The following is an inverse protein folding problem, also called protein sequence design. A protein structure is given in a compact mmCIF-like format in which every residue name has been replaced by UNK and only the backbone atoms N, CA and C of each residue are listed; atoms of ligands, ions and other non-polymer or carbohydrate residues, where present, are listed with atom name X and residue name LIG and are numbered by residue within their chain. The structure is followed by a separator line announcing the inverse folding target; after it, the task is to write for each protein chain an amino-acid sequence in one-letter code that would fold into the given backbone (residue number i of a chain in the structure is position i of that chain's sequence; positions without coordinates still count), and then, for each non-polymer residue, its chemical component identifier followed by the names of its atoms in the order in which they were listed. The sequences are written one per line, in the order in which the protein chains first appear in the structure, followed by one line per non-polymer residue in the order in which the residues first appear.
data_IF_998603563496
#
_entry.id   IF_998603563496
#
_cell.length_a   1.000
_cell.length_b   1.000
_cell.length_c   1.000
_cell.angle_alpha   90.00
_cell.angle_beta   90.00
_cell.angle_gamma   90.00
#
_symmetry.space_group_name_H-M   'P 1'
#
loop_
_entity.id
_entity.type
_entity.pdbx_description
1 polymer ?
#
# COMPACT_ATOMS: atom_id res chain seq x y z
N UNK A 1 28.79 -13.97 19.17
CA UNK A 1 29.83 -12.61 18.87
C UNK A 1 28.63 -11.64 17.53
N UNK A 2 28.14 -10.44 18.53
CA UNK A 2 27.24 -9.79 18.06
C UNK A 2 28.08 -8.52 16.70
N UNK A 3 27.39 -8.17 15.82
CA UNK A 3 28.04 -7.22 14.65
C UNK A 3 26.83 -6.79 14.42
N UNK A 4 26.69 -5.11 14.95
CA UNK A 4 25.66 -4.29 14.94
C UNK A 4 26.54 -3.52 13.25
N UNK A 5 25.30 -3.23 12.88
CA UNK A 5 25.62 -2.54 11.31
C UNK A 5 24.59 -1.02 11.95
N UNK A 6 25.28 0.15 11.98
CA UNK A 6 24.91 1.27 11.69
C UNK A 6 25.51 1.90 10.30
N UNK A 7 24.11 2.60 9.72
CA UNK A 7 23.94 3.17 8.82
C UNK A 7 23.93 4.41 8.88
N UNK A 8 24.85 5.40 9.20
CA UNK A 8 24.80 6.75 9.09
C UNK A 8 24.42 7.23 7.78
N UNK A 9 23.08 7.79 7.22
CA UNK A 9 23.25 8.42 5.68
C UNK A 9 24.06 10.00 6.19
N UNK A 10 24.50 10.29 5.61
CA UNK A 10 25.56 11.73 5.26
C UNK A 10 24.57 12.58 4.70
N UNK A 11 23.90 13.68 4.82
CA UNK A 11 23.27 14.56 3.76
C UNK A 11 24.36 15.69 3.75
N UNK A 12 24.20 15.37 2.14
CA UNK A 12 25.02 15.99 1.18
C UNK A 12 24.03 17.01 0.62
N UNK A 13 24.29 18.36 0.82
CA UNK A 13 23.83 19.40 0.02
C UNK A 13 24.20 19.18 -1.07
N UNK A 14 23.66 19.78 -2.61
CA UNK A 14 23.87 19.87 -3.93
C UNK A 14 22.50 20.88 -4.19
N UNK A 15 22.83 22.27 -3.94
CA UNK A 15 22.53 23.64 -4.72
C UNK A 15 22.57 23.52 -6.32
N UNK A 16 21.12 23.91 -6.64
CA UNK A 16 21.42 24.19 -8.10
C UNK A 16 20.05 25.56 -7.92
N UNK A 17 20.52 26.70 -8.08
CA UNK A 17 19.93 27.74 -8.06
C UNK A 17 19.14 28.21 -9.81
N UNK A 18 17.67 28.94 -10.02
CA UNK A 18 17.82 29.90 -10.97
C UNK A 18 16.04 30.38 -10.28
N UNK A 19 16.07 31.72 -10.47
CA UNK A 19 16.41 33.33 -11.26
C UNK A 19 15.57 33.56 -12.00
N UNK A 20 14.71 34.71 -11.73
CA UNK A 20 14.38 35.70 -12.24
C UNK A 20 12.32 35.38 -11.24
N UNK A 21 11.55 36.51 -11.03
CA UNK A 21 11.80 37.80 -11.54
C UNK A 21 10.43 38.20 -11.60
N UNK A 22 9.85 39.08 -10.59
CA UNK A 22 8.19 39.45 -11.16
C UNK A 22 7.55 40.18 -9.92
N UNK A 23 7.81 42.13 -9.84
CA UNK A 23 7.25 42.73 -8.91
C UNK A 23 6.15 42.66 -9.15
N UNK A 24 4.91 43.25 -8.45
CA UNK A 24 3.89 44.10 -7.75
C UNK A 24 2.79 44.16 -7.04
N UNK A 25 2.45 44.49 -6.59
CA UNK A 25 2.09 45.90 -6.44
C UNK A 25 0.54 46.20 -6.05
N UNK A 26 0.44 46.96 -4.73
CA UNK A 26 -0.82 47.66 -4.29
C UNK A 26 -1.85 46.23 -3.97
N UNK A 27 -3.10 46.52 -2.70
CA UNK A 27 -3.03 48.05 -2.04
C UNK A 27 -3.90 47.81 -1.27
N UNK A 28 -4.28 48.53 -0.47
CA UNK A 28 -4.74 49.55 0.98
C UNK A 28 -6.16 49.09 1.01
N UNK A 29 -7.00 49.03 2.12
CA UNK A 29 -8.05 49.29 2.19
C UNK A 29 -9.26 48.25 3.17
N UNK A 30 -9.40 48.38 4.84
CA UNK A 30 -9.72 49.55 5.52
C UNK A 30 -11.28 49.52 5.23
N UNK A 31 -11.96 49.34 6.82
CA UNK A 31 -13.34 49.46 6.40
C UNK A 31 -14.09 48.57 7.68
N UNK A 32 -14.16 49.54 9.01
CA UNK A 32 -14.19 49.25 10.03
C UNK A 32 -16.47 48.80 9.82
N UNK A 33 -16.80 48.70 11.08
CA UNK A 33 -18.44 48.58 11.08
C UNK A 33 -18.79 47.34 10.53
N UNK A 34 -20.21 46.83 11.98
CA UNK A 34 -20.91 47.43 13.11
C UNK A 34 -21.75 47.45 12.84
N UNK A 35 -23.07 46.36 13.15
CA UNK A 35 -24.49 46.56 13.57
C UNK A 35 -24.68 44.89 14.54
N UNK A 36 -24.98 44.06 15.13
CA UNK A 36 -26.11 45.10 16.07
C UNK A 36 -27.41 44.32 15.25
N UNK A 37 -28.31 43.32 16.24
CA UNK A 37 -29.68 42.21 15.46
C UNK A 37 -29.69 41.57 16.60
N UNK A 38 -30.34 42.23 17.40
CA UNK A 38 -31.17 41.37 18.36
C UNK A 38 -32.37 40.60 17.84
N UNK A 39 -32.97 39.28 18.32
CA UNK A 39 -34.54 39.03 18.24
C UNK A 39 -34.89 37.79 17.91
N UNK A 40 -36.09 37.21 18.48
CA UNK A 40 -36.43 36.06 18.22
C UNK A 40 -36.06 34.70 18.46
N UNK A 41 -36.51 34.09 19.59
CA UNK A 41 -37.78 33.67 19.68
C UNK A 41 -39.01 32.61 18.65
N UNK A 42 -38.61 31.57 18.48
CA UNK A 42 -39.07 30.61 17.60
C UNK A 42 -39.41 29.20 18.14
N UNK A 43 -40.48 29.06 18.68
CA UNK A 43 -41.06 27.68 19.59
C UNK A 43 -41.94 26.86 18.03
N UNK A 44 -41.43 25.87 17.38
CA UNK A 44 -43.03 25.45 16.51
C UNK A 44 -42.20 24.35 15.59
N UNK A 45 -42.77 23.38 15.38
CA UNK A 45 -42.20 22.58 14.50
C UNK A 45 -42.22 20.57 14.52
N UNK A 46 -42.76 20.28 15.55
CA UNK A 46 -42.48 18.49 15.61
C UNK A 46 -42.28 18.18 13.94
N UNK A 47 -42.21 18.27 13.05
CA UNK A 47 -42.17 17.40 11.76
C UNK A 47 -41.73 16.12 12.30
N UNK A 48 -42.91 15.37 12.75
CA UNK A 48 -42.55 13.82 12.78
C UNK A 48 -43.10 12.92 11.16
N UNK A 49 -41.83 13.69 10.63
CA UNK A 49 -41.24 12.68 9.27
C UNK A 49 -42.06 11.76 9.39
N UNK A 50 -43.12 10.78 8.98
CA UNK A 50 -43.52 9.62 8.64
C UNK A 50 -42.48 8.96 8.31
N UNK A 51 -41.70 8.23 8.94
CA UNK A 51 -40.52 7.48 8.97
C UNK A 51 -40.74 6.41 7.81
N UNK A 52 -40.30 6.49 6.55
CA UNK A 52 -40.44 6.02 5.50
C UNK A 52 -39.81 4.60 5.94
N UNK A 53 -39.97 3.42 6.37
CA UNK A 53 -39.65 2.01 6.26
C UNK A 53 -38.95 1.64 5.48
N UNK A 54 -39.24 2.51 4.00
CA UNK A 54 -38.39 2.15 2.78
C UNK A 54 -37.14 2.46 2.61
N UNK A 55 -36.30 3.10 3.79
CA UNK A 55 -35.31 3.41 3.50
C UNK A 55 -34.41 2.48 3.94
N UNK A 56 -34.47 0.93 4.71
CA UNK A 56 -33.81 0.20 4.62
C UNK A 56 -33.50 -0.62 3.65
N UNK A 57 -33.70 -0.02 2.47
CA UNK A 57 -33.00 -0.89 0.65
C UNK A 57 -32.75 0.42 0.09
N UNK A 58 -32.00 1.07 0.18
CA UNK A 58 -31.37 2.10 -0.27
C UNK A 58 -30.08 1.34 -0.49
N UNK A 59 -29.56 0.76 -1.83
CA UNK A 59 -29.19 -0.48 -2.56
C UNK A 59 -27.57 -0.41 -1.67
N UNK A 60 -27.62 -1.76 -0.57
CA UNK A 60 -26.63 -2.49 -0.04
C UNK A 60 -25.12 -2.39 -1.23
N UNK A 61 -24.53 -1.31 -1.31
CA UNK A 61 -23.43 -1.12 -1.88
C UNK A 61 -22.44 -2.52 -1.19
N UNK A 62 -21.89 -3.85 -1.92
CA UNK A 62 -21.14 -4.08 -1.98
C UNK A 62 -19.75 -4.48 -2.85
N UNK A 63 -18.51 -4.52 -2.11
CA UNK A 63 -17.06 -4.04 -2.77
C UNK A 63 -16.91 -5.72 -2.70
N UNK A 64 -16.77 -5.94 -4.40
CA UNK A 64 -15.82 -7.62 -4.41
C UNK A 64 -14.71 -7.06 -5.33
N UNK A 65 -13.57 -7.94 -5.36
CA UNK A 65 -13.63 -8.11 -3.83
C UNK A 65 -13.31 -7.37 -2.63
N UNK A 66 -14.06 -7.96 -1.39
CA UNK A 66 -14.19 -6.99 -0.16
C UNK A 66 -12.35 -6.73 0.74
N UNK A 67 -11.71 -7.78 0.24
CA UNK A 67 -10.57 -7.23 1.04
C UNK A 67 -9.07 -8.39 0.12
N UNK A 68 -7.98 -7.87 0.02
CA UNK A 68 -6.83 -8.00 -0.32
C UNK A 68 -5.81 -8.86 0.41
N UNK A 69 -5.31 -9.71 0.52
CA UNK A 69 -3.59 -9.97 1.46
C UNK A 69 -2.52 -10.41 0.60
N UNK A 70 -1.41 -9.77 0.67
CA UNK A 70 -0.56 -9.85 -0.01
C UNK A 70 1.18 -10.64 1.16
N UNK A 71 1.10 -11.71 0.40
CA UNK A 71 1.97 -12.69 0.77
C UNK A 71 3.14 -12.18 0.20
N UNK A 72 4.36 -13.09 1.13
CA UNK A 72 5.98 -13.27 0.34
C UNK A 72 6.57 -14.58 0.85
N UNK A 73 6.92 -14.75 0.05
CA UNK A 73 8.20 -15.99 0.45
C UNK A 73 9.66 -15.57 0.06
N UNK A 74 10.76 -16.23 0.65
CA UNK A 74 11.81 -16.08 0.09
C UNK A 74 12.28 -17.36 -0.42
N UNK A 75 13.38 -17.15 -1.69
CA UNK A 75 13.26 -18.25 -2.21
C UNK A 75 14.93 -18.57 -3.00
N UNK A 76 15.32 -19.76 -2.85
CA UNK A 76 16.59 -19.81 -4.10
C UNK A 76 16.19 -20.21 -5.54
N UNK A 77 16.69 -19.71 -6.46
CA UNK A 77 16.25 -19.76 -7.50
C UNK A 77 18.16 -19.60 -8.70
N UNK A 78 18.41 -20.92 -8.18
CA UNK A 78 19.92 -20.86 -9.55
C UNK A 78 20.16 -21.24 -11.08
N UNK A 79 20.64 -20.34 -11.68
CA UNK A 79 20.85 -20.87 -13.18
C UNK A 79 21.91 -21.65 -12.99
N UNK A 80 21.96 -22.96 -12.99
CA UNK A 80 22.65 -23.94 -12.95
C UNK A 80 23.24 -24.73 -14.83
N UNK A 81 22.66 -25.64 -15.08
CA UNK A 81 22.93 -26.19 -16.79
C UNK A 81 22.07 -25.20 -17.63
N UNK A 82 22.92 -24.54 -18.26
CA UNK A 82 21.76 -24.10 -20.20
C UNK A 82 22.54 -24.68 -20.88
N UNK A 83 21.67 -25.94 -21.74
CA UNK A 83 22.23 -26.60 -23.14
C UNK A 83 23.40 -27.41 -22.76
N UNK A 84 23.55 -28.13 -21.47
CA UNK A 84 24.70 -28.10 -21.30
C UNK A 84 25.77 -28.19 -20.20
N UNK A 85 25.92 -26.47 -20.64
CA UNK A 85 26.78 -25.85 -19.95
C UNK A 85 26.57 -25.59 -19.03
N UNK A 86 27.58 -25.52 -17.89
CA UNK A 86 27.32 -24.31 -16.65
C UNK A 86 27.43 -22.88 -16.85
N UNK A 87 26.65 -22.81 -16.19
CA UNK A 87 25.98 -21.31 -16.17
C UNK A 87 25.89 -21.18 -14.21
N UNK A 88 26.62 -21.36 -13.73
CA UNK A 88 26.17 -20.78 -12.54
C UNK A 88 26.95 -19.29 -12.16
N UNK A 89 27.96 -19.29 -13.13
CA UNK A 89 28.41 -18.09 -12.97
C UNK A 89 27.58 -16.59 -13.01
N UNK A 90 26.95 -16.81 -13.80
CA UNK A 90 25.71 -15.90 -14.27
C UNK A 90 24.98 -15.26 -12.82
N UNK A 91 24.71 -16.47 -12.62
CA UNK A 91 23.95 -16.11 -10.56
C UNK A 91 24.41 -14.74 -9.94
N UNK A 92 25.94 -14.53 -9.80
CA UNK A 92 26.52 -13.32 -9.54
C UNK A 92 25.86 -12.11 -9.73
N UNK A 93 25.66 -12.00 -10.52
CA UNK A 93 25.13 -11.02 -11.87
C UNK A 93 24.06 -10.75 -11.84
N UNK A 94 22.91 -11.86 -11.34
CA UNK A 94 21.14 -11.72 -11.62
C UNK A 94 20.68 -11.08 -10.51
N UNK A 95 20.84 -9.92 -9.92
CA UNK A 95 20.64 -8.90 -9.31
C UNK A 95 20.00 -7.68 -10.00
N UNK A 96 18.44 -7.90 -9.61
CA UNK A 96 17.46 -6.93 -10.61
C UNK A 96 16.60 -6.06 -9.23
N UNK A 97 16.43 -4.69 -9.56
CA UNK A 97 15.85 -3.92 -8.39
C UNK A 97 14.12 -3.57 -9.15
N UNK A 98 14.03 -3.98 -10.28
CA UNK A 98 12.79 -4.22 -11.06
C UNK A 98 11.99 -5.88 -10.44
N UNK A 99 10.61 -5.38 -10.37
CA UNK A 99 10.02 -6.45 -10.35
C UNK A 99 9.20 -7.27 -11.81
N UNK A 100 9.14 -8.61 -11.42
CA UNK A 100 8.85 -9.08 -12.90
C UNK A 100 7.73 -10.07 -12.54
N UNK A 101 6.40 -10.15 -13.19
CA UNK A 101 5.41 -10.98 -13.04
C UNK A 101 6.18 -12.73 -13.45
N UNK A 102 5.77 -13.36 -13.02
CA UNK A 102 6.59 -15.01 -13.06
C UNK A 102 5.54 -16.27 -12.55
N UNK A 103 5.42 -16.85 -13.44
CA UNK A 103 4.62 -18.44 -13.06
C UNK A 103 5.58 -19.15 -12.56
N UNK A 104 5.76 -18.81 -11.22
CA UNK A 104 6.72 -19.99 -10.63
C UNK A 104 6.76 -21.25 -11.15
N UNK A 105 5.70 -21.89 -11.19
CA UNK A 105 5.45 -23.66 -12.14
C UNK A 105 6.39 -23.82 -13.27
N UNK A 106 6.66 -22.42 -14.15
CA UNK A 106 7.57 -22.83 -15.48
C UNK A 106 8.48 -22.88 -14.96
N UNK A 107 9.23 -22.40 -13.99
CA UNK A 107 10.41 -22.19 -13.31
C UNK A 107 11.00 -23.34 -12.89
N UNK A 108 12.52 -23.97 -13.82
CA UNK A 108 12.98 -25.13 -13.29
C UNK A 108 13.55 -25.06 -11.98
N UNK A 109 13.39 -25.86 -10.79
CA UNK A 109 14.88 -26.13 -9.58
C UNK A 109 14.52 -24.92 -8.74
N UNK A 110 13.23 -24.44 -8.26
CA UNK A 110 13.56 -23.52 -7.20
C UNK A 110 13.56 -24.04 -5.86
N UNK A 111 13.97 -23.28 -4.45
CA UNK A 111 13.70 -23.96 -3.23
C UNK A 111 13.42 -22.82 -2.25
N UNK A 112 12.46 -23.38 -1.96
CA UNK A 112 11.56 -22.55 -0.56
C UNK A 112 12.76 -22.34 0.75
N UNK A 113 13.38 -21.15 0.97
CA UNK A 113 14.19 -20.92 2.11
C UNK A 113 13.35 -20.49 3.19
N UNK A 114 12.13 -19.49 3.49
CA UNK A 114 11.72 -19.26 4.12
C UNK A 114 9.88 -19.56 4.18
N UNK A 115 9.43 -19.38 5.55
CA UNK A 115 7.77 -19.49 6.13
C UNK A 115 7.15 -18.47 4.79
N UNK A 116 5.91 -18.68 4.47
CA UNK A 116 4.96 -17.09 4.28
C UNK A 116 5.03 -16.61 5.03
N UNK A 117 5.20 -15.16 4.80
CA UNK A 117 4.80 -14.02 5.85
C UNK A 117 3.99 -13.14 4.87
N UNK A 118 2.59 -13.01 5.67
CA UNK A 118 1.53 -11.96 5.05
C UNK A 118 2.12 -10.43 5.43
N UNK A 119 2.49 -9.47 4.37
CA UNK A 119 3.14 -7.98 3.57
C UNK A 119 2.10 -6.99 3.71
N UNK A 120 0.46 -7.52 3.28
CA UNK A 120 -0.30 -6.32 3.22
C UNK A 120 -1.27 -7.11 3.18
N UNK A 121 -2.27 -6.42 3.73
CA UNK A 121 -3.53 -6.16 4.14
C UNK A 121 -4.87 -5.20 3.76
N UNK A 122 -5.18 -5.38 2.46
CA UNK A 122 -6.34 -3.97 2.02
C UNK A 122 -7.71 -4.28 2.44
N UNK A 123 -8.34 -3.75 2.98
CA UNK A 123 -9.72 -3.73 3.17
C UNK A 123 -10.26 -2.70 2.33
N UNK A 124 -11.21 -3.24 1.43
CA UNK A 124 -11.61 -2.59 0.42
C UNK A 124 -13.19 -1.79 0.74
N UNK A 125 -13.69 -2.48 1.76
CA UNK A 125 -14.75 -2.21 2.12
C UNK A 125 -14.96 -0.52 2.55
N UNK A 126 -13.76 -0.09 3.22
CA UNK A 126 -13.53 0.83 4.00
C UNK A 126 -12.72 2.17 3.03
N UNK A 127 -12.91 3.24 2.98
CA UNK A 127 -11.61 3.67 2.32
C UNK A 127 -10.52 3.83 3.15
N UNK A 128 -9.24 3.70 2.45
CA UNK A 128 -7.97 3.83 2.62
C UNK A 128 -8.09 5.49 3.88
N UNK A 129 -7.22 5.28 4.56
CA UNK A 129 -7.10 5.89 6.09
C UNK A 129 -5.92 7.04 5.10
N UNK A 130 -6.62 8.60 5.69
CA UNK A 130 -5.97 9.78 5.48
C UNK A 130 -4.41 9.91 6.44
N UNK A 131 -3.24 9.34 5.04
CA UNK A 131 -2.22 9.39 5.78
C UNK A 131 -1.57 10.90 5.72
N UNK A 132 -2.03 11.38 6.86
CA UNK A 132 -1.73 12.92 6.59
C UNK A 132 -0.52 13.43 6.49
N UNK A 133 -0.41 13.96 5.48
CA UNK A 133 1.15 14.78 5.12
C UNK A 133 0.87 16.31 4.52
N UNK A 134 0.47 16.93 5.91
CA UNK A 134 -0.25 18.45 5.18
C UNK A 134 -1.63 18.53 4.84
N UNK A 135 -2.52 18.74 5.60
CA UNK A 135 -3.63 19.22 5.99
C UNK A 135 -3.77 20.72 6.19
N UNK A 136 -3.53 21.24 4.90
CA UNK A 136 -3.67 22.77 4.84
C UNK A 136 -5.04 22.82 4.13
N UNK A 137 -5.54 23.61 4.66
CA UNK A 137 -7.03 24.29 3.96
C UNK A 137 -6.57 23.89 2.47
N UNK A 138 -7.53 23.76 1.85
CA UNK A 138 -7.81 23.27 0.64
C UNK A 138 -7.49 22.41 -0.51
N UNK A 139 -7.06 21.02 -0.09
CA UNK A 139 -6.17 19.97 -0.54
C UNK A 139 -7.09 18.95 -0.09
N UNK A 140 -7.96 17.61 -1.18
CA UNK A 140 -7.72 16.47 -1.14
C UNK A 140 -6.75 15.67 -0.38
N UNK A 141 -6.91 15.18 0.70
CA UNK A 141 -5.62 14.31 1.38
C UNK A 141 -5.81 13.11 0.32
N UNK A 142 -4.37 13.13 0.05
CA UNK A 142 -4.74 11.39 -0.67
C UNK A 142 -4.53 10.85 0.18
N UNK A 143 -5.89 9.85 0.18
CA UNK A 143 -5.97 8.42 1.02
C UNK A 143 -5.05 7.64 -0.08
N UNK A 144 -4.06 7.12 0.94
CA UNK A 144 -3.41 5.96 0.33
C UNK A 144 -2.89 4.41 0.80
N UNK A 145 -3.28 3.46 0.30
CA UNK A 145 -2.86 2.56 1.14
C UNK A 145 -1.69 2.17 1.17
N UNK A 146 -1.02 1.50 2.36
CA UNK A 146 0.50 1.54 2.31
C UNK A 146 1.27 1.00 1.49
N UNK A 147 2.04 1.43 1.18
CA UNK A 147 3.26 1.09 0.12
C UNK A 147 4.17 0.53 0.97
N UNK A 148 4.58 0.61 1.57
CA UNK A 148 6.31 -0.23 2.07
C UNK A 148 5.27 -0.99 3.54
N UNK A 149 6.32 -2.45 3.86
CA UNK A 149 5.79 -2.79 4.90
C UNK A 149 7.77 -3.50 5.32
N UNK A 150 8.46 -3.65 6.60
CA UNK A 150 9.07 -4.45 7.24
C UNK A 150 8.49 -5.74 7.66
N UNK A 151 8.99 -6.51 7.35
CA UNK A 151 8.80 -8.00 7.49
C UNK A 151 9.48 -9.22 8.38
N UNK A 152 9.63 -9.79 8.94
CA UNK A 152 10.23 -11.05 9.50
C UNK A 152 10.24 -12.42 8.79
N UNK A 153 10.65 -12.93 8.46
CA UNK A 153 10.37 -14.39 7.84
C UNK A 153 11.43 -15.23 8.68
N UNK A 154 10.64 -16.25 9.37
CA UNK A 154 11.19 -17.69 9.65
C UNK A 154 12.58 -18.53 8.20
N UNK A 155 13.55 -18.74 8.45
CA UNK A 155 14.31 -19.86 7.71
C UNK A 155 14.13 -20.99 8.08
N UNK A 156 13.56 -21.73 7.08
CA UNK A 156 13.48 -23.24 7.38
C UNK A 156 14.38 -23.87 6.53
N UNK A 157 15.16 -23.34 5.49
CA UNK A 157 16.33 -23.87 4.75
C UNK A 157 17.43 -23.27 4.89
N UNK A 158 18.62 -23.75 4.55
CA UNK A 158 19.69 -23.86 3.78
C UNK A 158 19.92 -23.18 2.50
N UNK A 159 20.23 -22.07 2.21
CA UNK A 159 20.35 -21.84 0.67
C UNK A 159 21.06 -20.35 0.70
N UNK A 160 20.77 -19.59 -0.50
CA UNK A 160 21.28 -19.06 -1.00
C UNK A 160 20.22 -18.03 -1.26
N UNK A 161 19.51 -16.93 -0.41
CA UNK A 161 18.50 -16.04 -0.88
C UNK A 161 19.18 -15.03 -1.83
N UNK A 162 18.19 -15.68 -2.98
CA UNK A 162 18.31 -14.13 -3.92
C UNK A 162 16.74 -13.76 -4.89
N UNK A 163 15.69 -14.55 -4.48
CA UNK A 163 14.69 -14.20 -5.15
C UNK A 163 13.63 -13.75 -3.48
N UNK A 164 12.65 -13.15 -4.21
CA UNK A 164 11.47 -12.75 -3.24
C UNK A 164 9.93 -12.94 -4.37
N UNK A 165 9.34 -13.81 -4.09
CA UNK A 165 8.07 -14.54 -4.55
C UNK A 165 6.78 -13.27 -3.19
N UNK A 166 5.81 -12.57 -4.69
CA UNK A 166 4.82 -12.07 -4.01
C UNK A 166 3.82 -12.77 -4.68
N UNK A 167 2.87 -12.78 -4.04
CA UNK A 167 1.40 -13.55 -4.35
C UNK A 167 0.09 -12.79 -3.55
N UNK A 168 -1.05 -12.93 -4.04
CA UNK A 168 -2.07 -12.21 -3.37
C UNK A 168 -3.09 -13.03 -3.01
N UNK A 169 -3.70 -12.98 -2.29
CA UNK A 169 -5.27 -13.40 -1.85
C UNK A 169 -6.17 -12.61 -1.78
N UNK A 170 -7.61 -12.74 -2.69
CA UNK A 170 -8.43 -11.88 -2.87
C UNK A 170 -9.73 -12.78 -1.69
N UNK A 171 -9.93 -11.76 -1.47
CA UNK A 171 -11.42 -12.24 -0.35
C UNK A 171 -12.70 -11.82 -0.96
N UNK A 172 -13.58 -12.55 -1.34
CA UNK A 172 -14.60 -12.10 -2.26
C UNK A 172 -15.78 -11.59 -1.55
N UNK A 173 -16.03 -12.16 -0.48
CA UNK A 173 -16.77 -11.66 0.21
C UNK A 173 -16.45 -11.29 1.87
N UNK A 174 -17.13 -10.95 3.10
CA UNK A 174 -17.03 -11.13 4.37
C UNK A 174 -17.84 -12.21 4.72
N UNK A 175 -19.24 -13.14 4.23
CA UNK A 175 -20.10 -13.65 4.55
C UNK A 175 -19.59 -15.29 4.42
N UNK A 176 -19.13 -15.50 3.29
CA UNK A 176 -18.89 -16.83 2.16
C UNK A 176 -17.49 -17.16 3.11
N UNK A 177 -16.67 -16.56 2.96
CA UNK A 177 -15.11 -16.64 2.88
C UNK A 177 -14.18 -17.08 1.83
N UNK A 178 -15.18 -17.13 1.02
CA UNK A 178 -14.75 -17.37 -0.74
C UNK A 178 -13.43 -16.57 -0.85
N UNK A 179 -12.41 -17.05 -1.15
CA UNK A 179 -11.13 -16.52 -1.66
C UNK A 179 -11.10 -17.56 -2.95
N UNK A 180 -9.92 -16.23 -4.05
CA UNK A 180 -9.54 -16.26 -5.16
C UNK A 180 -8.00 -16.13 -4.59
N UNK A 181 -6.81 -16.91 -5.09
CA UNK A 181 -5.72 -16.77 -4.75
C UNK A 181 -4.65 -17.14 -5.86
N UNK A 182 -3.68 -16.19 -6.72
CA UNK A 182 -2.81 -16.55 -7.38
C UNK A 182 -1.07 -17.01 -6.44
N UNK A 183 -1.46 -18.28 -5.67
CA UNK A 183 -0.37 -18.59 -4.85
C UNK A 183 0.41 -19.58 -5.72
N UNK A 184 1.72 -19.54 -5.67
CA UNK A 184 2.24 -20.97 -6.20
C UNK A 184 1.81 -22.20 -5.63
N UNK A 185 2.31 -23.22 -6.63
CA UNK A 185 1.44 -24.19 -5.97
C UNK A 185 2.47 -24.84 -5.50
N UNK A 186 2.32 -25.09 -4.67
CA UNK A 186 3.69 -26.13 -3.34
C UNK A 186 3.88 -25.10 -2.27
N UNK A 187 3.60 -23.86 -2.20
CA UNK A 187 3.82 -23.13 -1.56
C UNK A 187 2.17 -22.71 -0.44
N UNK A 188 2.10 -23.59 0.03
CA UNK A 188 0.98 -23.29 0.77
C UNK A 188 1.27 -23.11 2.65
N UNK A 189 0.56 -21.77 2.72
CA UNK A 189 0.60 -21.84 4.58
C UNK A 189 0.35 -23.26 5.29
#
# INVERSE_FOLDING_TARGET
RAGQAEVEKNSDNGGGGSGGGGSGGGGSGGGDSGCGGSGGGGSGGGDSGGGDSNRSNRGRVEVIPAAARVWVVGLEMLTRRVCGEDMSAVNKYRWDDTYESVRLQDIPYYRQLTVPVQVFNFDFTQPPEDVGVGAGLYGHGRTTYPSAARVEAEVIGKGVLNAVVFWFDLILDNHSGERISNAPPGIFP
#
